data_IF_345422230530
#
_entry.id   IF_345422230530
#
_cell.length_a   1.000
_cell.length_b   1.000
_cell.length_c   1.000
_cell.angle_alpha   90.00
_cell.angle_beta   90.00
_cell.angle_gamma   90.00
#
_symmetry.space_group_name_H-M   'P 1'
#
loop_
_entity.id
_entity.type
_entity.pdbx_description
1 polymer ?
#
# COMPACT_ATOMS: atom_id res chain seq x y z
N UNK A 1 -6.39 21.71 -39.47
CA UNK A 1 -5.69 20.15 -40.00
C UNK A 1 -5.47 20.12 -38.03
N UNK A 2 -4.05 20.92 -37.60
CA UNK A 2 -3.60 20.78 -35.87
C UNK A 2 -4.73 20.68 -34.78
N UNK A 3 -6.09 20.94 -34.87
CA UNK A 3 -6.91 20.90 -33.59
C UNK A 3 -7.83 19.37 -33.96
N UNK A 4 -7.16 18.72 -35.15
CA UNK A 4 -7.68 17.41 -35.14
C UNK A 4 -6.71 16.22 -33.91
N UNK A 5 -5.47 16.72 -34.56
CA UNK A 5 -4.33 15.49 -34.32
C UNK A 5 -4.42 16.03 -32.53
N UNK A 6 -4.64 17.46 -31.99
CA UNK A 6 -4.60 17.06 -30.54
C UNK A 6 -5.80 16.45 -29.91
N UNK A 7 -6.80 16.00 -30.37
CA UNK A 7 -7.95 15.71 -30.11
C UNK A 7 -8.22 14.35 -29.78
N UNK A 8 -7.13 13.98 -31.22
CA UNK A 8 -7.06 11.94 -31.62
C UNK A 8 -5.98 11.77 -30.44
N UNK A 9 -5.03 12.64 -29.72
CA UNK A 9 -4.15 12.17 -28.96
C UNK A 9 -4.35 12.38 -27.25
N UNK A 10 -5.50 13.15 -26.97
CA UNK A 10 -6.24 13.75 -25.95
C UNK A 10 -7.01 11.96 -25.76
N UNK A 11 -7.75 11.47 -26.70
CA UNK A 11 -8.80 10.35 -26.23
C UNK A 11 -8.07 9.16 -26.37
N UNK A 12 -7.05 9.55 -27.28
CA UNK A 12 -5.59 7.99 -27.25
C UNK A 12 -5.22 7.93 -26.12
N UNK A 13 -4.57 9.08 -24.89
CA UNK A 13 -4.21 8.84 -23.89
C UNK A 13 -5.25 8.90 -22.92
N UNK A 14 -6.51 9.77 -22.77
CA UNK A 14 -7.74 9.02 -21.99
C UNK A 14 -7.52 7.30 -22.20
N UNK A 15 -7.95 6.66 -23.49
CA UNK A 15 -8.01 5.32 -23.65
C UNK A 15 -6.71 4.44 -23.06
N UNK A 16 -5.65 4.72 -23.00
CA UNK A 16 -4.38 4.29 -22.91
C UNK A 16 -3.98 4.38 -20.81
N UNK A 17 -4.75 5.37 -20.73
CA UNK A 17 -5.40 5.70 -19.09
C UNK A 17 -6.30 4.71 -18.22
N UNK A 18 -7.12 4.10 -19.10
CA UNK A 18 -8.55 3.93 -18.89
C UNK A 18 -8.00 2.25 -19.43
N UNK A 19 -7.08 1.77 -20.03
CA UNK A 19 -6.32 0.27 -20.74
C UNK A 19 -5.03 0.30 -19.50
N UNK A 20 -4.55 1.26 -18.34
CA UNK A 20 -3.68 0.71 -17.45
C UNK A 20 -3.94 -0.80 -16.98
N UNK A 21 -2.96 -1.67 -17.38
CA UNK A 21 -2.91 -2.99 -16.86
C UNK A 21 -3.07 -2.84 -15.51
N UNK A 22 -3.62 -3.66 -14.68
CA UNK A 22 -4.11 -4.36 -13.31
C UNK A 22 -2.17 -4.19 -12.93
N UNK A 23 -1.61 -3.39 -12.25
CA UNK A 23 -0.05 -4.03 -12.28
C UNK A 23 -0.40 -4.76 -11.05
N UNK A 24 -0.35 -6.19 -11.31
CA UNK A 24 0.57 -7.41 -10.05
C UNK A 24 1.37 -6.65 -9.72
N UNK A 25 0.71 -6.60 -8.28
CA UNK A 25 2.14 -6.26 -7.27
C UNK A 25 1.33 -7.66 -6.49
N UNK A 26 1.79 -8.97 -7.36
CA UNK A 26 1.16 -10.11 -6.62
C UNK A 26 2.42 -10.70 -6.79
N UNK A 27 3.54 -10.31 -5.78
CA UNK A 27 4.54 -11.34 -4.96
C UNK A 27 4.33 -10.86 -3.27
N UNK A 28 2.95 -10.91 -2.87
CA UNK A 28 2.54 -11.47 -1.91
C UNK A 28 2.42 -13.12 -1.74
N UNK A 29 3.65 -13.66 -1.23
CA UNK A 29 3.81 -14.90 -1.31
C UNK A 29 2.47 -15.59 -0.25
N UNK A 30 1.95 -16.22 -0.98
CA UNK A 30 1.00 -17.43 -0.30
C UNK A 30 1.47 -18.58 0.78
N UNK A 31 1.30 -17.70 1.28
CA UNK A 31 1.85 -18.52 3.16
C UNK A 31 1.33 -17.75 3.97
N UNK A 32 0.29 -18.21 4.49
CA UNK A 32 -0.75 -19.28 5.18
C UNK A 32 -1.88 -18.45 5.82
N UNK A 33 -3.14 -20.14 5.10
CA UNK A 33 -4.18 -20.31 5.14
C UNK A 33 -4.48 -20.41 6.79
N UNK A 34 -4.68 -19.09 7.68
CA UNK A 34 -4.70 -19.60 9.00
C UNK A 34 -4.87 -18.08 9.63
N UNK A 35 -6.47 -17.34 9.59
CA UNK A 35 -6.44 -17.05 10.32
C UNK A 35 -6.24 -15.18 10.60
N UNK A 36 -6.57 -14.55 8.96
CA UNK A 36 -6.05 -13.38 8.84
C UNK A 36 -7.62 -12.28 9.42
N UNK A 37 -7.79 -11.85 10.30
CA UNK A 37 -8.20 -10.72 10.59
C UNK A 37 -7.49 -9.49 10.03
N UNK A 38 -8.52 -9.41 9.25
CA UNK A 38 -8.51 -7.38 8.62
C UNK A 38 -7.65 -6.84 9.35
N UNK A 39 -6.16 -7.00 9.57
CA UNK A 39 -5.59 -6.03 10.45
C UNK A 39 -3.96 -5.43 10.21
N UNK A 40 -4.02 -4.47 9.11
CA UNK A 40 -2.52 -3.65 8.50
C UNK A 40 -1.92 -4.37 7.88
N UNK A 41 -1.16 -3.93 6.94
CA UNK A 41 0.25 -4.59 6.78
C UNK A 41 1.04 -5.12 7.31
N UNK A 42 1.54 -6.35 7.63
CA UNK A 42 2.78 -6.71 7.89
C UNK A 42 4.57 -5.78 7.76
N UNK A 43 4.88 -5.39 9.03
CA UNK A 43 5.90 -4.15 8.38
C UNK A 43 7.03 -5.23 9.35
N UNK A 44 8.39 -4.52 9.07
CA UNK A 44 9.49 -5.17 9.43
C UNK A 44 10.04 -4.27 10.31
N UNK A 45 10.14 -4.35 11.68
CA UNK A 45 11.13 -3.68 12.32
C UNK A 45 12.15 -4.46 13.46
N UNK A 46 13.19 -4.37 12.83
CA UNK A 46 14.16 -5.69 12.82
C UNK A 46 14.70 -5.16 14.97
N UNK A 47 14.23 -6.60 15.31
CA UNK A 47 14.56 -7.78 14.73
C UNK A 47 12.65 -8.66 15.26
N UNK A 48 12.00 -7.66 15.09
CA UNK A 48 10.32 -7.92 15.33
C UNK A 48 9.76 -7.42 14.18
N UNK A 49 8.69 -7.90 14.14
CA UNK A 49 6.61 -7.82 13.37
C UNK A 49 6.40 -7.14 13.92
N UNK A 50 5.75 -6.19 13.27
CA UNK A 50 4.80 -5.09 13.84
C UNK A 50 3.33 -5.14 12.47
N UNK A 51 2.66 -4.42 13.09
CA UNK A 51 1.24 -3.83 11.80
C UNK A 51 1.55 -2.51 11.37
N UNK A 52 1.69 -2.27 10.32
CA UNK A 52 1.92 -1.28 9.87
C UNK A 52 0.61 -0.18 9.77
N UNK A 53 0.48 1.60 10.16
CA UNK A 53 -0.20 2.16 9.75
C UNK A 53 0.20 3.43 9.07
N UNK A 54 -0.84 3.43 7.90
CA UNK A 54 -0.59 4.44 7.03
C UNK A 54 -1.02 5.87 7.44
N UNK A 55 -0.75 6.82 7.11
CA UNK A 55 -0.83 8.27 7.69
C UNK A 55 -0.96 8.85 9.28
N UNK A 56 -0.61 7.86 9.72
CA UNK A 56 -0.25 8.19 11.57
C UNK A 56 1.28 7.85 11.80
N UNK A 57 1.56 8.64 12.94
CA UNK A 57 2.74 9.21 13.26
C UNK A 57 3.56 8.21 14.71
N UNK A 58 2.52 7.98 15.35
CA UNK A 58 1.90 7.33 16.69
C UNK A 58 1.38 5.94 16.73
N UNK A 59 1.84 5.30 17.42
CA UNK A 59 0.70 3.59 17.82
C UNK A 59 -0.67 3.88 18.33
N UNK A 60 -1.38 3.11 17.60
CA UNK A 60 -2.88 3.72 18.85
C UNK A 60 -2.64 3.34 19.61
N UNK A 61 -3.43 3.39 21.06
CA UNK A 61 -3.31 3.45 22.58
C UNK A 61 -4.20 2.43 22.60
N UNK A 62 -4.07 1.41 23.12
CA UNK A 62 -5.11 0.15 23.63
C UNK A 62 -4.88 -0.70 23.08
N UNK A 63 -4.14 -1.27 22.13
CA UNK A 63 -3.48 -2.10 21.29
C UNK A 63 -2.58 -2.92 21.98
N UNK A 64 -1.61 -2.75 22.97
CA UNK A 64 -0.33 -3.06 23.89
C UNK A 64 0.41 -3.30 22.48
N UNK A 65 0.90 -2.17 22.16
CA UNK A 65 1.95 -2.00 21.70
C UNK A 65 3.50 -1.82 22.16
N UNK A 66 4.56 -2.26 22.24
CA UNK A 66 5.72 -2.00 23.13
C UNK A 66 7.13 -1.06 22.51
N UNK A 67 6.63 -1.01 20.57
CA UNK A 67 7.91 -0.39 20.22
C UNK A 67 7.03 0.16 19.06
N UNK A 68 8.16 1.23 18.02
CA UNK A 68 7.06 1.91 17.10
C UNK A 68 8.52 2.21 16.36
N UNK A 69 8.39 1.84 14.83
CA UNK A 69 9.48 2.16 14.53
C UNK A 69 8.97 3.05 13.14
N UNK A 70 9.69 4.00 12.65
CA UNK A 70 9.09 4.97 11.35
C UNK A 70 9.11 4.46 9.91
N UNK A 71 7.99 4.36 9.27
CA UNK A 71 7.83 3.59 7.68
C UNK A 71 7.62 4.62 6.90
N UNK A 72 7.26 4.21 5.27
CA UNK A 72 7.00 4.81 4.87
C UNK A 72 5.56 5.78 4.94
N UNK A 73 5.37 6.65 5.18
CA UNK A 73 4.11 7.25 5.28
C UNK A 73 3.27 6.60 6.41
N UNK A 74 3.78 6.35 7.37
CA UNK A 74 3.54 5.52 8.36
C UNK A 74 4.00 5.41 9.35
N UNK A 75 3.55 4.67 10.29
CA UNK A 75 4.28 3.71 11.43
C UNK A 75 4.62 2.46 11.53
N UNK A 76 5.16 1.76 11.85
CA UNK A 76 5.24 0.26 12.47
C UNK A 76 4.91 -0.01 13.65
N UNK A 77 3.54 -0.40 14.31
CA UNK A 77 3.59 -1.07 15.32
C UNK A 77 3.77 -2.37 16.08
N UNK A 78 4.80 -2.17 17.00
CA UNK A 78 5.17 -3.66 17.39
C UNK A 78 4.49 -3.92 18.71
N UNK A 79 4.37 -5.18 18.68
CA UNK A 79 3.59 -6.12 19.83
C UNK A 79 4.82 -5.87 21.36
#
# INVERSE_FOLDING_TARGET
MKLFLVSIVLVGMLVLAAARPERDIDSFDEQEEKGFVKRGASCDCHPFVGTYWFGISNCPSGHGYRKKCASFFGVCCVK
#
